data_IF_626330516415
#
_entry.id   IF_626330516415
#
_cell.length_a   1.000
_cell.length_b   1.000
_cell.length_c   1.000
_cell.angle_alpha   90.00
_cell.angle_beta   90.00
_cell.angle_gamma   90.00
#
_symmetry.space_group_name_H-M   'P 1'
#
loop_
_entity.id
_entity.type
_entity.pdbx_description
1 polymer ?
#
# COMPACT_ATOMS: atom_id res chain seq x y z
N UNK A 1 20.48 -8.76 -0.02
CA UNK A 1 19.38 -8.02 -0.67
C UNK A 1 19.74 -7.89 -2.15
N UNK A 2 18.47 -9.21 -2.56
CA UNK A 2 18.32 -9.05 -4.50
C UNK A 2 18.12 -8.05 -4.85
N UNK A 3 18.21 -7.65 -6.21
CA UNK A 3 17.74 -7.55 -6.90
C UNK A 3 16.15 -6.55 -7.41
N UNK A 4 15.41 -5.77 -7.55
CA UNK A 4 14.08 -5.96 -7.89
C UNK A 4 13.92 -6.88 -8.78
N UNK A 5 13.07 -7.76 -8.93
CA UNK A 5 11.99 -8.60 -10.13
C UNK A 5 10.85 -8.46 -10.35
N UNK A 6 10.19 -8.70 -11.63
CA UNK A 6 8.46 -9.37 -11.12
C UNK A 6 8.15 -9.76 -10.19
N UNK A 7 7.15 -9.63 -9.87
CA UNK A 7 6.49 -10.81 -9.11
C UNK A 7 6.37 -12.15 -9.47
N UNK A 8 5.70 -12.19 -11.19
CA UNK A 8 5.35 -13.44 -11.68
C UNK A 8 4.03 -13.84 -11.32
N UNK A 9 3.49 -14.89 -11.78
CA UNK A 9 2.75 -16.25 -11.30
C UNK A 9 2.10 -15.97 -9.65
N UNK A 10 0.40 -15.11 -9.39
CA UNK A 10 0.54 -15.06 -8.77
C UNK A 10 -0.02 -16.64 -7.13
N UNK A 11 -0.18 -17.50 -8.05
CA UNK A 11 -0.89 -18.60 -7.72
C UNK A 11 0.59 -19.20 -7.19
N UNK A 12 0.50 -19.94 -5.94
CA UNK A 12 1.63 -20.07 -5.27
C UNK A 12 2.87 -19.42 -4.37
N UNK A 13 1.88 -18.10 -4.99
CA UNK A 13 3.25 -16.64 -4.44
C UNK A 13 4.10 -17.31 -2.99
N UNK A 14 2.79 -16.80 -2.21
CA UNK A 14 2.90 -16.98 -0.48
C UNK A 14 3.85 -18.67 -0.44
N UNK A 15 2.95 -19.34 -0.83
CA UNK A 15 3.76 -20.69 -0.34
C UNK A 15 5.27 -20.62 -1.15
N UNK A 16 5.45 -19.98 -1.86
CA UNK A 16 6.66 -20.08 -2.68
C UNK A 16 8.03 -19.36 -1.84
N UNK A 17 7.46 -18.28 -1.29
CA UNK A 17 7.86 -17.23 0.01
C UNK A 17 8.40 -17.85 0.74
N UNK A 18 6.99 -19.00 1.40
CA UNK A 18 7.18 -19.67 3.08
C UNK A 18 8.57 -20.27 2.58
N UNK A 19 8.27 -21.42 1.76
CA UNK A 19 9.12 -22.46 1.19
C UNK A 19 9.17 -23.28 2.34
N UNK A 20 10.42 -24.03 3.01
CA UNK A 20 10.13 -24.49 4.16
C UNK A 20 9.98 -24.13 5.31
N UNK A 21 9.12 -23.02 5.14
CA UNK A 21 8.45 -22.85 6.71
C UNK A 21 9.26 -21.78 7.53
N UNK A 22 9.24 -21.15 6.60
CA UNK A 22 10.35 -19.63 6.79
C UNK A 22 9.14 -18.87 7.47
N UNK A 23 9.03 -17.83 8.62
CA UNK A 23 8.57 -16.69 8.70
C UNK A 23 8.49 -15.83 7.51
N UNK A 24 7.61 -14.98 7.05
CA UNK A 24 7.51 -14.07 5.74
C UNK A 24 7.16 -12.44 5.96
N UNK A 25 7.84 -11.34 6.12
CA UNK A 25 7.01 -10.69 6.19
C UNK A 25 6.99 -10.00 4.83
N UNK A 26 6.12 -9.33 4.09
CA UNK A 26 5.54 -8.96 2.77
C UNK A 26 4.93 -7.06 2.91
N UNK A 27 5.88 -6.10 2.02
CA UNK A 27 5.38 -4.86 2.31
C UNK A 27 4.63 -4.97 0.61
N UNK A 28 3.39 -4.56 0.72
CA UNK A 28 2.82 -3.81 -0.42
C UNK A 28 2.60 -2.56 -0.55
N UNK A 29 3.00 -1.72 -1.56
CA UNK A 29 2.78 -0.66 -2.00
C UNK A 29 1.29 -0.74 -2.38
N UNK A 30 -0.18 -0.35 -2.04
CA UNK A 30 -1.69 -0.70 -2.08
C UNK A 30 -1.77 -0.67 -0.50
N UNK A 31 -3.20 -0.28 -1.12
CA UNK A 31 -4.30 0.22 0.58
C UNK A 31 -4.39 -1.19 0.66
N UNK A 32 -4.28 -1.65 2.06
CA UNK A 32 -5.12 -2.40 2.93
C UNK A 32 -5.89 -2.18 3.59
N UNK A 33 -7.49 -2.15 3.63
CA UNK A 33 -8.49 -1.58 4.58
C UNK A 33 -9.04 -1.06 3.83
N UNK A 34 -10.03 -0.37 4.61
CA UNK A 34 -11.32 0.57 3.79
C UNK A 34 -11.72 2.05 4.82
N UNK A 35 -11.99 3.16 3.60
CA UNK A 35 -12.09 4.33 4.71
C UNK A 35 -13.39 3.72 5.45
N UNK A 36 -13.36 5.05 6.56
CA UNK A 36 -14.27 4.83 8.15
C UNK A 36 -15.48 5.06 6.96
N UNK A 37 -15.85 6.01 6.32
CA UNK A 37 -17.44 5.91 5.33
C UNK A 37 -17.74 5.27 4.93
N UNK A 38 -16.99 4.48 4.17
CA UNK A 38 -17.60 3.50 3.44
C UNK A 38 -17.99 2.00 4.45
N UNK A 39 -17.00 1.87 5.41
CA UNK A 39 -17.18 0.87 6.41
C UNK A 39 -18.40 1.03 7.40
N UNK A 40 -18.72 2.10 7.40
CA UNK A 40 -19.72 2.42 8.49
C UNK A 40 -21.23 1.91 7.86
N UNK A 41 -21.64 1.33 9.05
CA UNK A 41 -22.81 0.38 9.20
C UNK A 41 -23.10 -0.80 8.40
N UNK A 42 -21.48 -1.23 8.00
CA UNK A 42 -21.59 -2.62 7.33
C UNK A 42 -21.72 -3.82 8.31
N UNK A 43 -21.92 -4.86 7.93
CA UNK A 43 -22.23 -6.11 9.00
C UNK A 43 -20.77 -6.98 9.21
N UNK A 44 -20.13 -6.77 8.48
CA UNK A 44 -18.87 -7.46 8.42
C UNK A 44 -18.15 -7.07 9.95
N UNK A 45 -17.63 -8.22 10.66
CA UNK A 45 -16.39 -8.04 12.07
C UNK A 45 -15.23 -6.92 11.70
N UNK A 46 -15.16 -7.00 10.12
CA UNK A 46 -13.98 -6.18 9.88
C UNK A 46 -12.98 -6.33 8.30
N UNK A 47 -12.19 -5.47 7.74
CA UNK A 47 -11.70 -5.64 6.53
C UNK A 47 -11.15 -7.15 6.62
N UNK A 48 -10.66 -7.69 7.28
CA UNK A 48 -10.50 -9.13 6.62
C UNK A 48 -11.41 -10.28 6.31
N UNK A 49 -12.68 -9.62 6.95
CA UNK A 49 -13.87 -10.79 6.69
C UNK A 49 -14.86 -10.33 5.22
N UNK A 50 -14.96 -8.74 5.51
CA UNK A 50 -15.26 -7.71 4.29
C UNK A 50 -14.46 -8.49 3.23
N UNK A 51 -13.57 -8.52 2.75
CA UNK A 51 -11.81 -9.08 1.78
C UNK A 51 -12.39 -10.61 1.51
N UNK A 52 -12.26 -11.38 2.28
CA UNK A 52 -13.04 -12.48 2.00
C UNK A 52 -14.44 -12.70 1.37
N UNK A 53 -15.14 -11.60 1.64
CA UNK A 53 -16.67 -11.40 1.15
C UNK A 53 -16.39 -11.70 0.06
N UNK A 54 -15.95 -10.45 -0.45
CA UNK A 54 -15.24 -10.13 -1.98
C UNK A 54 -15.17 -11.16 -3.15
N UNK A 55 -14.82 -11.93 -2.90
CA UNK A 55 -15.03 -13.70 -3.64
C UNK A 55 -16.82 -13.84 -4.06
N UNK A 56 -17.57 -13.37 -3.48
CA UNK A 56 -18.94 -13.65 -3.92
C UNK A 56 -19.21 -12.42 -4.60
N UNK A 57 -19.22 -11.28 -4.55
CA UNK A 57 -19.25 -10.04 -5.27
C UNK A 57 -18.19 -9.24 -6.12
N UNK A 58 -17.95 -9.84 -6.70
CA UNK A 58 -16.97 -9.43 -8.32
C UNK A 58 -17.25 -8.03 -8.87
N UNK A 59 -18.83 -7.76 -8.51
CA UNK A 59 -19.07 -6.25 -8.80
C UNK A 59 -18.50 -5.36 -8.35
N UNK A 60 -17.94 -5.49 -7.16
CA UNK A 60 -17.13 -4.50 -6.26
C UNK A 60 -16.07 -4.10 -7.18
N UNK A 61 -15.30 -4.51 -7.68
CA UNK A 61 -14.27 -4.14 -8.55
C UNK A 61 -14.55 -3.66 -10.14
N UNK A 62 -15.86 -3.48 -10.53
CA UNK A 62 -16.33 -2.58 -11.23
C UNK A 62 -15.97 -1.19 -11.32
N UNK A 63 -14.91 -0.70 -12.33
CA UNK A 63 -15.13 0.73 -12.18
C UNK A 63 -15.76 1.37 -12.76
N UNK A 64 -16.80 2.63 -12.04
CA UNK A 64 -17.64 3.21 -13.13
C UNK A 64 -17.65 4.46 -13.76
N UNK A 65 -18.13 4.40 -14.74
CA UNK A 65 -17.88 5.48 -16.11
C UNK A 65 -18.37 6.82 -15.61
N UNK A 66 -19.27 7.00 -14.87
CA UNK A 66 -20.32 7.64 -14.55
C UNK A 66 -20.87 8.00 -12.97
N UNK A 67 -21.02 8.56 -12.89
CA UNK A 67 -21.76 8.64 -11.25
C UNK A 67 -23.01 7.59 -10.94
N UNK A 68 -23.81 7.73 -11.89
CA UNK A 68 -24.85 7.10 -12.24
C UNK A 68 -24.87 5.40 -11.68
N UNK A 69 -23.83 4.44 -11.56
CA UNK A 69 -23.36 3.54 -11.20
C UNK A 69 -22.76 3.16 -10.31
N UNK A 70 -22.42 4.38 -9.81
CA UNK A 70 -21.69 4.67 -8.11
C UNK A 70 -22.56 3.83 -7.27
N UNK A 71 -22.27 3.20 -6.58
CA UNK A 71 -22.81 2.34 -5.13
C UNK A 71 -22.03 1.92 -4.31
N UNK A 72 -22.37 1.72 -3.05
CA UNK A 72 -22.19 0.84 -1.91
C UNK A 72 -21.09 -0.42 -2.45
N UNK A 73 -21.76 -1.32 -3.43
CA UNK A 73 -21.79 -2.14 -4.15
C UNK A 73 -20.59 -2.14 -5.39
N UNK A 74 -20.43 -0.38 -6.14
CA UNK A 74 -19.77 -0.62 -7.45
C UNK A 74 -19.01 0.83 -6.80
N UNK A 75 -17.72 1.02 -6.03
CA UNK A 75 -18.01 2.15 -5.40
C UNK A 75 -16.24 3.07 -6.09
N UNK A 76 -15.52 2.00 -6.94
CA UNK A 76 -14.36 2.78 -7.92
C UNK A 76 -15.31 3.17 -8.66
N UNK A 77 -14.61 4.81 -8.74
CA UNK A 77 -14.28 5.63 -10.00
C UNK A 77 -13.64 6.77 -9.71
N UNK A 78 -12.71 7.18 -11.53
CA UNK A 78 -13.75 6.88 -12.92
C UNK A 78 -13.14 6.11 -13.44
N UNK A 79 -14.09 5.72 -14.44
CA UNK A 79 -13.15 4.36 -15.63
C UNK A 79 -12.37 5.34 -16.39
N UNK A 80 -12.89 6.42 -16.73
CA UNK A 80 -11.87 7.43 -17.83
C UNK A 80 -11.95 9.12 -17.32
N UNK A 81 -11.18 9.70 -18.01
CA UNK A 81 -11.16 11.18 -18.01
C UNK A 81 -12.43 11.65 -18.12
N UNK A 82 -13.27 12.69 -17.51
CA UNK A 82 -14.72 12.90 -18.06
C UNK A 82 -14.69 14.32 -17.41
N UNK A 83 -15.11 15.29 -18.64
CA UNK A 83 -15.04 16.87 -18.04
C UNK A 83 -16.15 16.67 -16.27
N UNK A 84 -15.96 17.59 -15.43
CA UNK A 84 -16.30 17.91 -14.47
C UNK A 84 -16.05 16.88 -13.23
N UNK A 85 -15.46 15.91 -13.56
CA UNK A 85 -15.44 14.78 -12.26
C UNK A 85 -14.95 15.67 -11.12
N UNK A 86 -15.31 15.22 -9.66
CA UNK A 86 -14.76 15.63 -8.70
C UNK A 86 -15.00 14.65 -7.70
N UNK A 87 -13.96 14.26 -6.72
CA UNK A 87 -14.21 13.86 -5.17
C UNK A 87 -15.16 14.05 -5.04
N UNK A 88 -15.85 15.49 -5.14
CA UNK A 88 -16.58 15.69 -4.23
C UNK A 88 -18.21 14.77 -4.63
N UNK A 89 -18.47 14.92 -5.79
CA UNK A 89 -19.36 14.48 -6.28
C UNK A 89 -19.21 13.00 -6.08
N UNK A 90 -18.58 12.30 -6.52
CA UNK A 90 -17.65 10.76 -6.16
C UNK A 90 -18.18 10.60 -4.72
N UNK A 91 -18.09 11.63 -3.43
CA UNK A 91 -18.31 11.14 -2.45
C UNK A 91 -19.77 11.28 -2.16
N UNK A 92 -20.42 12.19 -2.92
CA UNK A 92 -21.68 12.67 -2.62
C UNK A 92 -22.60 11.14 -3.47
N UNK A 93 -22.44 10.94 -4.14
CA UNK A 93 -22.94 9.43 -4.80
C UNK A 93 -22.59 7.80 -4.14
N UNK A 94 -21.40 8.09 -3.17
CA UNK A 94 -21.48 7.05 -2.45
C UNK A 94 -22.52 7.63 -0.59
N UNK A 95 -23.28 8.74 -0.82
CA UNK A 95 -23.58 8.65 0.29
C UNK A 95 -23.01 9.65 1.29
N UNK A 96 -21.60 9.94 1.36
CA UNK A 96 -20.61 10.44 2.15
C UNK A 96 -20.77 11.99 2.43
N UNK A 97 -20.69 12.42 3.55
CA UNK A 97 -20.46 14.23 3.93
C UNK A 97 -19.68 15.06 2.93
N UNK A 98 -18.40 14.35 3.03
CA UNK A 98 -17.63 15.07 1.76
C UNK A 98 -16.20 14.37 0.83
N UNK A 99 -15.90 14.93 0.23
CA UNK A 99 -14.52 14.03 0.01
C UNK A 99 -13.80 13.23 0.57
N UNK A 100 -13.70 13.94 1.94
CA UNK A 100 -12.78 13.25 2.47
C UNK A 100 -12.80 11.92 3.43
N UNK A 101 -14.07 11.52 3.30
CA UNK A 101 -15.35 10.32 3.45
C UNK A 101 -14.27 9.11 2.26
N UNK A 102 -14.03 9.77 1.60
CA UNK A 102 -13.44 8.90 0.74
C UNK A 102 -11.49 8.03 0.84
N UNK A 103 -11.15 8.66 1.86
CA UNK A 103 -10.14 8.46 2.58
C UNK A 103 -10.09 8.20 3.81
N UNK A 104 -8.45 6.80 3.74
CA UNK A 104 -8.92 6.32 5.19
C UNK A 104 -7.89 7.35 6.08
N UNK A 105 -7.77 7.81 7.35
CA UNK A 105 -7.32 8.18 8.30
C UNK A 105 -5.81 8.33 7.83
N UNK A 106 -5.21 7.15 7.42
CA UNK A 106 -3.63 6.77 7.19
C UNK A 106 -3.53 7.91 5.49
N UNK A 107 -4.77 7.52 5.07
CA UNK A 107 -4.21 8.33 3.19
C UNK A 107 -4.18 9.90 3.74
N UNK A 108 -4.77 10.54 4.46
CA UNK A 108 -4.58 12.38 4.52
C UNK A 108 -2.88 12.81 4.67
N UNK A 109 -3.38 14.03 4.29
CA UNK A 109 -2.03 14.75 4.48
C UNK A 109 -1.53 14.91 5.97
N UNK A 110 0.11 14.75 6.53
CA UNK A 110 0.51 14.67 7.80
C UNK A 110 1.32 15.92 7.38
N UNK A 111 1.90 16.19 8.82
CA UNK A 111 3.14 17.57 8.75
C UNK A 111 3.99 17.25 7.54
N UNK A 112 4.46 15.84 7.28
CA UNK A 112 5.74 15.39 6.69
C UNK A 112 5.48 15.23 5.00
N UNK A 113 4.20 14.87 4.86
CA UNK A 113 4.07 14.22 3.06
C UNK A 113 1.81 14.82 3.12
N UNK A 114 1.59 15.20 1.59
CA UNK A 114 0.88 15.33 1.42
C UNK A 114 0.00 13.99 1.30
N UNK A 115 -1.91 14.09 1.00
CA UNK A 115 -2.28 13.01 0.98
C UNK A 115 -2.06 12.07 -0.06
N UNK A 116 -2.36 10.98 0.12
CA UNK A 116 -2.45 9.48 -0.64
C UNK A 116 -4.32 10.28 -1.93
N UNK A 117 -4.11 9.08 -2.41
CA UNK A 117 -5.02 9.48 -3.69
C UNK A 117 -6.05 8.14 -2.56
N UNK A 118 -7.08 8.46 -2.95
CA UNK A 118 -8.45 7.59 -2.08
C UNK A 118 -8.55 6.50 -2.85
N UNK A 119 -8.73 5.69 -2.01
CA UNK A 119 -8.89 4.09 -2.09
C UNK A 119 -9.77 3.99 -3.73
N UNK A 120 -11.07 4.41 -3.59
CA UNK A 120 -12.19 4.56 -4.40
C UNK A 120 -11.78 5.12 -5.55
N UNK A 121 -10.76 6.21 -5.90
CA UNK A 121 -10.40 6.58 -6.83
C UNK A 121 -9.13 6.14 -8.06
N UNK A 122 -9.52 6.08 -8.91
CA UNK A 122 -8.62 5.68 -10.37
C UNK A 122 -8.09 6.27 -10.97
N UNK A 123 -7.90 7.41 -11.32
CA UNK A 123 -7.40 8.09 -12.09
C UNK A 123 -6.44 9.30 -11.66
N UNK A 124 -5.03 9.53 -11.95
CA UNK A 124 -4.57 10.54 -11.75
C UNK A 124 -2.99 9.31 -11.17
N UNK A 125 -2.11 10.08 -10.96
CA UNK A 125 -0.44 9.54 -10.85
C UNK A 125 -0.17 8.47 -9.57
N UNK A 126 -1.10 8.64 -8.96
CA UNK A 126 -1.17 8.12 -7.54
C UNK A 126 -1.66 6.27 -7.38
N UNK A 127 -2.52 6.23 -8.38
CA UNK A 127 -2.63 4.91 -9.06
C UNK A 127 -3.19 3.96 -7.88
N UNK A 128 -3.81 4.49 -6.74
CA UNK A 128 -4.05 3.93 -5.82
C UNK A 128 -5.10 3.19 -5.54
N UNK A 129 -6.37 3.46 -6.51
CA UNK A 129 -7.58 2.47 -6.67
C UNK A 129 -7.14 1.18 -7.56
N UNK A 130 -6.44 1.41 -8.76
CA UNK A 130 -5.99 0.72 -9.85
C UNK A 130 -5.13 -0.17 -9.10
N UNK A 131 -4.29 -0.34 -8.02
CA UNK A 131 -3.56 -1.20 -7.32
C UNK A 131 -4.22 -1.67 -6.60
N UNK A 132 -4.70 -1.22 -5.97
CA UNK A 132 -5.98 -2.00 -4.95
C UNK A 132 -7.27 -3.30 -5.85
N UNK A 133 -8.25 -3.06 -6.64
CA UNK A 133 -8.12 -3.72 -7.75
C UNK A 133 -7.56 -5.31 -8.10
N UNK A 134 -6.32 -4.53 -8.68
CA UNK A 134 -5.22 -5.55 -9.56
C UNK A 134 -4.94 -6.91 -8.17
N UNK A 135 -4.49 -6.42 -6.59
CA UNK A 135 -4.10 -6.94 -6.14
C UNK A 135 -5.08 -7.56 -4.98
N UNK A 136 -5.98 -7.29 -4.74
CA UNK A 136 -7.09 -7.45 -4.08
C UNK A 136 -8.16 -8.74 -4.96
N UNK A 137 -8.35 -8.26 -6.24
CA UNK A 137 -8.85 -9.29 -6.80
C UNK A 137 -8.52 -10.54 -7.37
N UNK A 138 -7.00 -10.22 -7.91
CA UNK A 138 -5.87 -11.14 -8.68
C UNK A 138 -5.34 -11.45 -8.18
N UNK A 139 -5.35 -11.77 -6.49
CA UNK A 139 -4.41 -12.11 -5.66
C UNK A 139 -4.66 -12.53 -4.31
N UNK A 140 -5.12 -11.08 -3.15
CA UNK A 140 -5.44 -11.63 -2.40
C UNK A 140 -6.81 -12.11 -2.08
N UNK A 141 -8.08 -11.65 -2.41
CA UNK A 141 -9.19 -12.56 -2.41
C UNK A 141 -9.04 -13.60 -2.69
N UNK A 142 -8.75 -14.50 -3.72
CA UNK A 142 -8.17 -15.73 -4.16
C UNK A 142 -7.52 -16.21 -3.19
N UNK A 143 -6.23 -15.57 -2.61
CA UNK A 143 -5.12 -16.32 -1.53
C UNK A 143 -6.31 -16.72 -0.11
N UNK A 144 -7.03 -15.42 0.40
CA UNK A 144 -7.41 -15.50 1.35
C UNK A 144 -8.77 -16.31 1.44
N UNK A 145 -9.58 -16.75 0.37
CA UNK A 145 -10.61 -17.42 -0.18
C UNK A 145 -10.12 -19.06 0.00
N UNK A 146 -9.49 -19.09 -0.89
CA UNK A 146 -8.35 -20.92 -0.08
C UNK A 146 -7.48 -21.67 0.84
N UNK A 147 -7.46 -19.98 1.90
CA UNK A 147 -6.94 -20.67 3.24
C UNK A 147 -5.12 -20.44 3.46
N UNK A 148 -4.79 -19.16 2.42
CA UNK A 148 -3.66 -19.35 2.03
C UNK A 148 -2.55 -18.68 3.71
N UNK A 149 -1.54 -19.31 3.95
CA UNK A 149 -1.46 -18.70 5.30
C UNK A 149 -0.69 -17.76 5.30
N UNK A 150 -1.94 -16.34 5.34
CA UNK A 150 -1.28 -15.24 5.05
C UNK A 150 -1.98 -14.46 6.40
N UNK A 151 -1.43 -13.40 6.96
CA UNK A 151 -1.97 -12.56 8.24
C UNK A 151 -2.22 -11.26 7.46
N UNK A 152 -2.81 -10.48 8.22
CA UNK A 152 -3.06 -9.06 7.56
C UNK A 152 -2.30 -8.26 8.82
N UNK A 153 -1.71 -7.61 9.11
CA UNK A 153 -1.37 -6.15 9.94
C UNK A 153 -1.95 -4.90 9.22
N UNK A 154 -2.31 -4.18 10.22
CA UNK A 154 -2.38 -4.14 11.88
C UNK A 154 -4.10 -5.00 12.02
N UNK A 155 -4.83 -5.27 11.33
CA UNK A 155 -6.13 -6.35 11.41
C UNK A 155 -5.73 -6.90 12.46
N UNK A 156 -4.75 -8.60 12.36
CA UNK A 156 -4.77 -9.55 12.83
C UNK A 156 -3.40 -9.10 13.78
N UNK A 157 -3.23 -8.03 14.38
CA UNK A 157 -2.04 -8.24 15.97
C UNK A 157 -1.06 -7.16 15.01
N UNK A 158 0.12 -7.18 16.41
CA UNK A 158 1.17 -6.55 15.57
C UNK A 158 2.39 -7.10 14.68
N UNK A 159 3.51 -6.51 13.88
CA UNK A 159 3.80 -7.38 12.99
C UNK A 159 4.90 -8.28 13.32
N UNK A 160 5.95 -8.10 13.96
CA UNK A 160 6.37 -9.32 15.22
C UNK A 160 5.72 -10.03 15.72
N UNK A 161 4.26 -9.94 16.40
CA UNK A 161 3.54 -11.07 16.85
C UNK A 161 3.06 -11.71 16.22
N UNK A 162 2.58 -11.30 14.68
CA UNK A 162 2.46 -12.02 13.47
C UNK A 162 3.09 -13.45 12.61
N UNK A 163 4.67 -12.92 13.06
CA UNK A 163 5.50 -13.86 12.19
C UNK A 163 5.67 -15.02 13.04
N UNK A 164 5.34 -16.05 12.40
CA UNK A 164 5.80 -16.85 12.87
C UNK A 164 5.82 -17.98 11.69
N UNK A 165 6.84 -19.25 11.89
CA UNK A 165 7.24 -20.16 10.58
C UNK A 165 5.58 -20.55 9.89
N UNK A 166 6.22 -20.67 8.65
CA UNK A 166 4.98 -20.89 7.96
C UNK A 166 3.81 -20.05 7.75
N UNK A 167 4.21 -18.87 8.05
CA UNK A 167 3.45 -17.93 7.95
C UNK A 167 3.84 -16.51 7.00
N UNK A 168 2.70 -15.75 6.21
CA UNK A 168 3.37 -14.69 5.71
C UNK A 168 2.35 -13.79 6.13
N UNK A 169 2.78 -12.39 6.60
CA UNK A 169 2.69 -11.26 7.45
C UNK A 169 2.38 -10.21 6.33
N UNK A 170 1.69 -10.04 5.91
CA UNK A 170 1.61 -8.76 4.23
C UNK A 170 0.85 -7.29 5.79
N UNK A 171 2.01 -5.87 4.99
CA UNK A 171 1.66 -5.20 5.63
C UNK A 171 1.70 -4.13 4.34
N UNK A 172 0.70 -3.10 4.66
CA UNK A 172 0.52 -1.88 3.66
C UNK A 172 2.24 -1.01 4.00
N UNK A 173 2.42 -1.07 2.96
CA UNK A 173 4.11 0.41 2.53
C UNK A 173 3.72 0.94 1.93
N UNK A 174 4.01 2.44 2.20
CA UNK A 174 4.04 3.81 1.12
C UNK A 174 5.17 4.05 0.76
N UNK A 175 5.93 3.82 -0.03
CA UNK A 175 7.53 4.33 -0.68
C UNK A 175 7.77 5.80 -0.84
N UNK A 176 6.56 6.57 -0.71
CA UNK A 176 6.69 8.00 -0.43
C UNK A 176 6.89 8.31 0.97
N UNK A 177 6.53 7.86 1.67
CA UNK A 177 6.43 7.68 3.26
C UNK A 177 8.01 6.96 3.80
N UNK A 178 8.10 5.91 2.99
CA UNK A 178 9.48 4.80 3.37
C UNK A 178 10.85 5.84 2.80
N UNK A 179 10.38 6.45 1.85
CA UNK A 179 11.70 7.61 1.52
C UNK A 179 12.13 8.33 2.55
N UNK A 180 10.93 9.11 3.04
CA UNK A 180 11.16 10.22 3.83
C UNK A 180 12.02 9.28 5.32
N UNK A 181 11.27 8.67 5.96
CA UNK A 181 11.65 7.48 6.87
C UNK A 181 12.72 6.80 7.40
N UNK A 182 13.41 6.99 5.70
CA UNK A 182 14.83 6.91 5.46
C UNK A 182 15.62 7.83 5.58
N UNK A 183 15.32 9.01 5.27
CA UNK A 183 15.87 10.44 5.53
C UNK A 183 16.28 11.07 3.69
N UNK A 184 15.71 10.25 3.10
CA UNK A 184 16.23 10.34 1.84
C UNK A 184 15.26 11.16 0.96
N UNK A 185 16.18 11.91 0.04
CA UNK A 185 15.27 13.06 -0.33
C UNK A 185 15.66 13.15 -2.03
N UNK A 186 14.65 12.83 -2.98
CA UNK A 186 15.12 13.26 -4.08
C UNK A 186 14.88 14.92 -4.81
N UNK A 187 15.83 14.90 -5.56
CA UNK A 187 16.12 16.18 -6.37
C UNK A 187 15.42 16.02 -7.62
N UNK A 188 13.80 16.38 -8.08
CA UNK A 188 13.33 16.05 -9.01
C UNK A 188 12.41 15.12 -9.57
N UNK A 189 12.09 14.35 -10.45
CA UNK A 189 10.66 13.51 -10.79
C UNK A 189 11.36 12.33 -10.20
N UNK A 190 11.19 11.40 -9.30
CA UNK A 190 11.02 9.72 -9.68
C UNK A 190 11.24 9.06 -10.68
N UNK A 191 10.09 9.32 -11.28
CA UNK A 191 10.30 8.88 -13.14
C UNK A 191 11.61 9.31 -13.75
N UNK A 192 12.06 10.64 -13.45
CA UNK A 192 13.23 9.90 -14.51
C UNK A 192 14.70 9.29 -13.74
N UNK A 193 15.59 8.96 -14.69
CA UNK A 193 16.49 8.37 -14.34
C UNK A 193 17.68 8.83 -13.08
N UNK A 194 17.74 10.05 -13.81
CA UNK A 194 18.71 11.22 -13.25
C UNK A 194 18.27 11.44 -11.91
N UNK A 195 17.53 11.88 -11.43
CA UNK A 195 17.68 11.74 -9.88
C UNK A 195 17.39 10.34 -9.01
N UNK A 196 17.42 9.47 -9.21
CA UNK A 196 17.47 8.06 -9.14
C UNK A 196 18.89 7.72 -9.03
N UNK A 197 19.81 8.37 -9.67
CA UNK A 197 20.80 7.92 -10.12
C UNK A 197 21.58 8.77 -8.96
N UNK A 198 21.56 9.92 -8.65
CA UNK A 198 22.00 11.31 -8.05
C UNK A 198 21.67 10.39 -6.54
N UNK A 199 20.50 10.07 -6.20
CA UNK A 199 20.32 9.44 -4.77
C UNK A 199 21.18 8.03 -4.30
N UNK A 200 22.15 7.18 -4.99
CA UNK A 200 22.89 6.59 -5.02
C UNK A 200 23.50 6.43 -3.52
N UNK A 201 24.58 7.46 -3.55
CA UNK A 201 25.17 7.51 -2.17
C UNK A 201 24.65 7.98 -0.74
N UNK A 202 23.63 8.18 -1.23
CA UNK A 202 22.51 8.35 0.30
C UNK A 202 21.58 6.98 0.67
N UNK A 203 21.46 6.30 -0.73
CA UNK A 203 20.86 5.03 -0.66
C UNK A 203 21.78 4.19 -0.16
N UNK A 204 22.77 4.16 -0.54
CA UNK A 204 24.35 3.21 0.30
C UNK A 204 24.23 3.99 1.66
N UNK A 205 24.24 4.54 1.96
CA UNK A 205 24.21 5.10 3.30
C UNK A 205 23.10 4.64 4.29
N UNK A 206 21.80 4.72 3.77
CA UNK A 206 20.98 3.91 4.22
C UNK A 206 21.06 2.04 4.44
N UNK A 207 21.67 1.56 3.45
CA UNK A 207 22.06 0.18 3.47
C UNK A 207 22.91 -0.13 4.36
N UNK A 208 23.88 0.03 4.73
CA UNK A 208 25.10 0.19 5.45
C UNK A 208 24.87 0.65 6.95
N UNK A 209 24.18 1.49 7.21
CA UNK A 209 23.36 1.76 8.79
C UNK A 209 22.09 0.68 9.21
N UNK A 210 21.60 0.20 8.19
CA UNK A 210 20.85 -1.37 8.34
C UNK A 210 21.46 -2.63 8.25
N UNK A 211 22.70 -2.57 7.72
CA UNK A 211 23.93 -3.32 7.58
C UNK A 211 22.91 -4.30 6.57
N UNK A 212 22.59 -3.96 5.68
CA UNK A 212 22.01 -4.92 4.34
C UNK A 212 22.79 -4.67 3.70
N UNK A 213 23.63 -6.01 2.98
CA UNK A 213 23.99 -6.27 2.15
C UNK A 213 23.73 -6.70 0.96
N UNK A 214 23.77 -5.66 0.00
CA UNK A 214 23.28 -5.60 -1.86
C UNK A 214 23.89 -6.60 -2.19
N UNK A 215 23.21 -7.37 -2.97
CA UNK A 215 23.94 -8.11 -4.44
C UNK A 215 24.29 -7.46 -5.70
N UNK A 216 25.57 -7.84 -5.68
CA UNK A 216 26.02 -7.20 -7.31
C UNK A 216 25.16 -6.62 -8.27
N UNK A 217 24.10 -7.44 -8.15
CA UNK A 217 23.05 -6.76 -9.08
C UNK A 217 22.26 -5.62 -8.49
N UNK A 218 22.26 -5.43 -7.50
CA UNK A 218 21.35 -4.43 -6.81
C UNK A 218 22.27 -3.36 -6.60
N UNK A 219 23.75 -3.46 -6.11
CA UNK A 219 24.66 -2.06 -6.30
C UNK A 219 24.43 -1.63 -7.57
N UNK A 220 24.75 -2.45 -8.86
CA UNK A 220 24.18 -1.88 -10.53
C UNK A 220 23.15 -1.43 -10.80
N UNK A 221 22.26 -1.67 -10.33
CA UNK A 221 21.16 -1.42 -10.14
C UNK A 221 20.58 0.03 -9.78
N UNK A 222 21.50 0.23 -8.16
CA UNK A 222 21.56 1.64 -7.60
C UNK A 222 22.91 2.31 -8.34
N UNK A 223 23.37 2.30 -9.36
CA UNK A 223 24.47 3.20 -9.97
C UNK A 223 23.66 3.83 -10.80
N UNK A 224 22.96 2.51 -11.41
CA UNK A 224 22.03 3.09 -13.02
C UNK A 224 20.55 3.63 -12.69
N UNK A 225 20.53 4.06 -11.22
CA UNK A 225 19.43 5.20 -10.92
C UNK A 225 17.96 3.68 -11.24
N UNK A 226 18.17 2.47 -11.41
CA UNK A 226 16.91 1.96 -11.71
C UNK A 226 16.68 1.22 -13.18
N UNK A 227 17.45 1.48 -13.80
CA UNK A 227 17.34 1.57 -15.57
C UNK A 227 16.02 3.31 -16.13
N UNK A 228 16.02 3.74 -16.99
CA UNK A 228 16.06 4.52 -17.64
C UNK A 228 14.39 3.92 -18.30
N UNK A 229 13.61 3.33 -18.51
CA UNK A 229 12.47 2.23 -18.78
C UNK A 229 11.45 2.85 -18.21
N UNK A 230 10.14 2.46 -18.23
CA UNK A 230 8.98 2.75 -17.90
C UNK A 230 8.71 1.95 -16.55
N UNK A 231 9.56 1.25 -16.27
CA UNK A 231 9.55 0.14 -14.95
C UNK A 231 10.89 0.82 -14.00
N UNK A 232 11.36 1.52 -14.17
CA UNK A 232 12.53 1.96 -13.37
C UNK A 232 11.96 2.49 -11.89
N UNK A 233 10.93 3.43 -11.94
CA UNK A 233 9.99 3.89 -11.08
C UNK A 233 9.71 2.66 -10.15
N UNK A 234 8.62 1.44 -10.16
CA UNK A 234 8.60 0.83 -9.89
C UNK A 234 9.89 -0.03 -8.96
N UNK A 235 11.15 -0.41 -10.06
CA UNK A 235 12.18 -1.00 -9.41
C UNK A 235 12.64 -0.14 -8.23
N UNK A 236 12.56 1.02 -8.75
CA UNK A 236 12.83 2.23 -6.59
C UNK A 236 12.14 1.93 -6.18
N UNK A 237 10.92 2.14 -6.11
CA UNK A 237 9.91 2.41 -5.22
C UNK A 237 10.01 0.94 -4.17
N UNK A 238 9.93 -0.50 -4.61
CA UNK A 238 10.31 -1.40 -4.48
C UNK A 238 11.46 -1.76 -3.30
N UNK A 239 12.56 -1.13 -3.75
CA UNK A 239 13.97 -1.18 -2.76
C UNK A 239 13.55 -0.08 -1.72
N UNK A 240 12.69 0.75 -1.33
CA UNK A 240 12.52 1.99 -0.84
C UNK A 240 11.35 1.54 0.13
N UNK A 241 10.56 1.24 -0.39
CA UNK A 241 9.29 -0.15 0.42
C UNK A 241 10.18 -0.78 1.12
N UNK A 242 10.60 -2.05 0.52
CA UNK A 242 11.79 -2.94 1.50
C UNK A 242 12.49 -1.75 2.68
N UNK A 243 13.19 -1.32 2.62
CA UNK A 243 14.36 -0.53 3.12
C UNK A 243 13.28 0.36 4.90
N UNK A 244 11.99 0.37 4.50
CA UNK A 244 11.07 0.70 5.08
C UNK A 244 10.52 -0.39 6.06
N UNK A 245 10.41 -1.51 5.46
CA UNK A 245 9.38 -2.70 6.20
C UNK A 245 10.99 -2.77 7.10
N UNK A 246 11.91 -3.26 6.27
CA UNK A 246 13.18 -3.98 7.26
C UNK A 246 13.69 -2.72 8.38
N UNK A 247 13.36 -1.06 8.36
CA UNK A 247 13.70 -0.57 9.67
C UNK A 247 12.37 -0.70 10.93
N UNK A 248 11.34 -1.31 10.05
CA UNK A 248 10.28 -1.78 10.90
C UNK A 248 10.63 -3.28 11.89
N UNK A 249 11.16 -4.13 11.13
CA UNK A 249 11.66 -5.77 11.24
C UNK A 249 13.05 -4.97 12.16
N UNK A 250 14.40 -4.38 11.93
CA UNK A 250 15.30 -4.34 12.86
C UNK A 250 15.43 -3.14 14.29
N UNK A 251 13.46 -2.58 14.27
CA UNK A 251 13.01 -2.47 15.56
C UNK A 251 13.73 -0.19 15.59
N UNK A 252 14.65 0.08 14.61
CA UNK A 252 14.80 1.53 14.22
C UNK A 252 13.50 2.25 13.75
N UNK A 253 12.43 1.35 13.48
CA UNK A 253 11.22 2.19 13.44
C UNK A 253 9.85 1.62 14.31
N UNK A 254 9.12 2.09 14.51
CA UNK A 254 7.89 1.20 15.71
C UNK A 254 6.88 0.69 14.70
N UNK A 255 6.19 -0.58 14.46
CA UNK A 255 5.16 -0.54 13.80
C UNK A 255 3.74 -0.09 14.36
N UNK A 256 4.24 1.30 14.23
CA UNK A 256 3.28 1.91 15.11
C UNK A 256 1.58 1.84 14.20
N UNK A 257 0.96 1.83 15.53
CA UNK A 257 -0.62 1.59 15.00
C UNK A 257 -1.41 2.73 15.98
N UNK A 258 -2.51 4.01 15.35
CA UNK A 258 -3.00 4.97 16.25
C UNK A 258 -3.96 4.25 17.05
N UNK A 259 -4.61 4.50 18.34
CA UNK A 259 -4.96 3.74 19.47
C UNK A 259 -6.52 3.80 18.97
N UNK A 260 -6.99 4.21 17.92
CA UNK A 260 -8.33 4.36 17.59
C UNK A 260 -8.80 2.58 17.17
N UNK A 261 -9.17 2.02 17.54
CA UNK A 261 -9.97 1.15 17.28
C UNK A 261 -10.58 0.49 15.84
N UNK A 262 -11.23 1.62 15.40
CA UNK A 262 -11.26 1.75 13.83
C UNK A 262 -10.16 1.33 12.69
N UNK A 263 -9.26 1.62 13.16
CA UNK A 263 -7.74 1.53 12.35
C UNK A 263 -7.45 0.00 12.60
N UNK A 264 -7.54 -0.71 13.47
CA UNK A 264 -7.46 -2.48 13.80
C UNK A 264 -8.07 -2.83 13.20
N UNK A 265 -9.76 -1.99 12.93
CA UNK A 265 -10.92 -3.45 12.58
C UNK A 265 -11.29 -3.08 10.97
N UNK A 266 -11.19 -1.97 10.18
CA UNK A 266 -11.31 -1.17 8.53
C UNK A 266 -10.22 -0.46 8.26
N UNK A 267 -9.59 0.77 8.44
CA UNK A 267 -9.23 1.44 8.18
C UNK A 267 -7.55 0.61 7.45
N UNK A 268 -7.17 -0.18 8.60
CA UNK A 268 -5.82 -0.35 8.50
C UNK A 268 -4.75 0.86 8.66
N UNK A 269 -3.42 1.00 8.07
CA UNK A 269 -1.75 2.12 8.60
C UNK A 269 -1.15 1.70 7.62
N UNK A 270 -0.27 2.74 7.62
CA UNK A 270 0.84 2.31 6.87
C UNK A 270 2.38 1.91 7.89
N UNK A 271 2.78 1.33 7.07
CA UNK A 271 3.85 0.64 8.02
C UNK A 271 4.82 1.46 8.51
N UNK A 272 5.57 1.63 9.70
CA UNK A 272 6.22 2.72 10.24
C UNK A 272 5.73 3.75 10.13
N UNK A 273 4.63 4.85 9.81
CA UNK A 273 4.23 6.12 9.43
C UNK A 273 3.96 6.63 10.95
N UNK A 274 4.69 7.03 11.46
CA UNK A 274 4.47 8.15 13.00
C UNK A 274 3.43 9.42 12.91
N UNK A 275 3.70 9.61 12.01
CA UNK A 275 3.23 11.28 11.73
C UNK A 275 1.81 10.98 11.58
N UNK A 276 0.79 11.50 12.59
CA UNK A 276 -0.68 11.50 12.64
C UNK A 276 -1.23 12.57 11.38
N UNK A 277 -2.00 11.88 10.35
CA UNK A 277 -2.85 13.49 9.99
C UNK A 277 -2.89 14.31 10.55
N UNK A 278 -2.86 15.68 9.73
CA UNK A 278 -3.18 17.01 10.22
C UNK A 278 -4.76 17.29 10.64
N UNK A 279 -4.76 17.90 11.52
CA UNK A 279 -6.46 17.82 12.27
C UNK A 279 -6.88 18.70 10.60
N UNK A 280 -7.96 18.34 10.60
CA UNK A 280 -8.99 19.14 10.11
C UNK A 280 -8.97 20.90 10.35
N UNK A 281 -8.53 21.24 9.90
CA UNK A 281 -8.87 22.95 10.19
C UNK A 281 -10.51 23.14 9.73
N UNK A 282 -11.11 23.85 10.77
CA UNK A 282 -12.66 23.86 10.38
C UNK A 282 -13.15 24.42 9.29
#
# INVERSE_FOLDING_TARGET
>A
MAAPRPVGALEGLVAGLIGTGRAVALGLDLPLGLPRAYAAGREEAGFPEFLRGLAARPGFFEVSAGLETVSPARPFYPARGVKGMTRAAHAAALGFAGPEGLSRWCDRATAERPAGAPLFWTLGANQSGKAAIGAWRDWLVPAVATGAPLRLWPFEGGLLELLAPGQAVLAEVYPAEALRQCGLRLAGSKRAQGPRRALAPALRGVLAARRVNPAPALEAAIDDGFGADAAGEDRFDSVIGLLGLLAVLDGARPDFVPGDPWIRRWEGWVLGQTALPRALTP
#
